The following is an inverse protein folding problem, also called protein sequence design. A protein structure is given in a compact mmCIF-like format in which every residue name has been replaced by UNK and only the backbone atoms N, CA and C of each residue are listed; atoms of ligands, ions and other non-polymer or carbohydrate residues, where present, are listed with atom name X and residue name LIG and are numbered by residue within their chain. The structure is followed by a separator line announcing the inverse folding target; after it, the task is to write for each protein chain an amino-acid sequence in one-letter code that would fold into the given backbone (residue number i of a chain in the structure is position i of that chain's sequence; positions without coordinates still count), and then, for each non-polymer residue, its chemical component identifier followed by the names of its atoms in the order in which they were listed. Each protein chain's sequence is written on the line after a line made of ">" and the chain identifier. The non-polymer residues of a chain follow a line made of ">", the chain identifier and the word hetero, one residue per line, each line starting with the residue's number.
data_IF_158257825092
#
_entry.id   IF_158257825092
#
_cell.length_a   1.000
_cell.length_b   1.000
_cell.length_c   1.000
_cell.angle_alpha   90.00
_cell.angle_beta   90.00
_cell.angle_gamma   90.00
#
_symmetry.space_group_name_H-M   'P 1'
#
loop_
_entity.id
_entity.type
_entity.pdbx_description
1 polymer ?
#
# COMPACT_ATOMS: atom_id res chain seq x y z
N UNK A 1 5.96 23.95 -62.16
CA UNK A 1 6.98 23.03 -62.06
C UNK A 1 6.62 22.57 -60.35
N UNK A 2 6.60 21.89 -60.21
CA UNK A 2 5.64 20.62 -58.91
C UNK A 2 7.22 21.14 -57.96
N UNK A 3 6.69 20.59 -56.62
CA UNK A 3 6.95 20.37 -55.26
C UNK A 3 5.93 19.73 -54.14
N UNK A 4 5.17 18.92 -54.30
CA UNK A 4 4.84 18.53 -52.92
C UNK A 4 5.79 18.45 -51.94
N UNK A 5 5.61 19.09 -50.95
CA UNK A 5 5.92 18.81 -49.88
C UNK A 5 5.65 17.66 -48.61
N UNK A 6 5.03 16.70 -48.59
CA UNK A 6 4.20 15.95 -47.85
C UNK A 6 5.32 16.05 -46.28
N UNK A 7 4.60 16.80 -45.39
CA UNK A 7 5.05 16.54 -43.75
C UNK A 7 4.78 15.60 -43.23
N UNK A 8 5.30 14.67 -43.34
CA UNK A 8 5.00 12.94 -42.23
C UNK A 8 5.22 13.84 -41.59
N UNK A 9 4.59 14.08 -40.06
CA UNK A 9 4.86 14.32 -38.75
C UNK A 9 4.60 12.87 -37.82
N UNK A 10 5.67 12.28 -38.11
CA UNK A 10 5.58 11.21 -36.81
C UNK A 10 5.31 11.49 -35.20
N UNK A 11 4.31 10.77 -34.76
CA UNK A 11 3.71 11.18 -33.72
C UNK A 11 4.37 9.99 -32.81
N UNK A 12 4.89 10.25 -32.14
CA UNK A 12 5.88 9.62 -31.05
C UNK A 12 4.88 9.30 -29.93
N UNK A 13 4.40 7.90 -29.52
CA UNK A 13 4.14 7.29 -28.46
C UNK A 13 4.79 7.75 -27.34
N UNK A 14 4.69 8.94 -26.26
CA UNK A 14 5.76 8.80 -25.04
C UNK A 14 4.78 7.55 -24.49
N UNK A 15 5.09 6.34 -23.86
CA UNK A 15 5.44 5.62 -23.11
C UNK A 15 5.36 6.03 -21.14
N UNK A 16 4.74 6.77 -21.03
CA UNK A 16 5.05 7.49 -19.25
C UNK A 16 5.33 6.00 -18.30
N UNK A 17 6.20 5.23 -18.40
CA UNK A 17 6.99 4.71 -17.48
C UNK A 17 6.35 5.36 -16.14
N UNK A 18 5.21 4.79 -14.84
CA UNK A 18 4.85 4.99 -13.60
C UNK A 18 5.88 4.32 -12.97
N UNK A 19 6.93 4.70 -12.03
CA UNK A 19 7.35 3.79 -11.28
C UNK A 19 7.16 3.75 -9.94
N UNK A 20 7.10 2.31 -8.76
CA UNK A 20 6.36 2.30 -7.75
C UNK A 20 7.05 3.31 -7.18
N UNK A 21 6.30 3.71 -5.87
CA UNK A 21 6.53 4.95 -4.82
C UNK A 21 7.05 3.71 -3.95
N UNK A 22 8.55 3.95 -3.44
CA UNK A 22 8.84 3.70 -2.07
C UNK A 22 8.89 4.43 -0.83
N UNK A 23 8.42 3.95 0.13
CA UNK A 23 9.03 4.22 1.36
C UNK A 23 9.73 3.28 2.50
N UNK A 24 10.66 4.00 3.40
CA UNK A 24 11.57 2.94 4.22
C UNK A 24 12.83 2.15 2.76
N UNK A 25 12.97 1.12 3.66
CA UNK A 25 13.95 0.06 2.48
C UNK A 25 12.86 -0.49 1.77
N UNK A 26 13.94 -1.17 0.92
CA UNK A 26 13.11 -2.68 -0.02
C UNK A 26 12.54 -3.60 0.37
N UNK A 27 10.90 -3.48 -0.11
CA UNK A 27 10.46 -4.32 0.21
C UNK A 27 10.53 -6.08 -0.54
N UNK A 28 10.40 -7.12 0.62
CA UNK A 28 11.19 -8.36 -0.07
C UNK A 28 9.71 -9.01 -0.38
N UNK A 29 9.46 -8.76 -1.56
CA UNK A 29 8.69 -9.54 -2.58
C UNK A 29 8.35 -11.02 -2.06
N UNK A 30 9.96 -11.67 -1.91
CA UNK A 30 9.37 -13.18 -1.64
C UNK A 30 8.68 -13.87 -1.26
N UNK A 31 8.37 -13.63 0.05
CA UNK A 31 7.72 -13.65 0.89
C UNK A 31 6.30 -13.49 1.40
N UNK A 32 6.22 -12.67 0.33
CA UNK A 32 4.98 -11.78 0.48
C UNK A 32 3.59 -12.57 0.61
N UNK A 33 2.31 -12.44 1.79
CA UNK A 33 1.17 -13.23 1.90
C UNK A 33 0.14 -12.11 1.27
N UNK A 34 -1.01 -12.36 0.90
CA UNK A 34 -1.90 -11.82 0.98
C UNK A 34 -2.87 -11.78 1.99
N UNK A 35 -3.13 -9.81 2.08
CA UNK A 35 -3.58 -9.72 3.74
C UNK A 35 -4.88 -10.45 3.94
N UNK A 36 -6.05 -10.72 2.97
CA UNK A 36 -6.61 -11.74 3.69
C UNK A 36 -6.31 -13.13 4.21
N UNK A 37 -5.11 -13.89 3.90
CA UNK A 37 -4.42 -14.88 4.29
C UNK A 37 -3.61 -14.17 5.82
N UNK A 38 -3.58 -12.91 6.25
CA UNK A 38 -2.85 -12.50 7.93
C UNK A 38 -4.11 -12.49 8.57
N UNK A 39 -5.45 -12.21 7.87
CA UNK A 39 -6.68 -12.00 8.60
C UNK A 39 -7.42 -13.14 8.79
N UNK A 40 -7.11 -14.21 8.54
CA UNK A 40 -7.88 -15.99 8.67
C UNK A 40 -7.21 -15.98 10.26
N UNK A 41 -6.04 -15.91 10.41
CA UNK A 41 -5.50 -16.37 11.99
C UNK A 41 -4.54 -15.32 12.13
N UNK A 42 -4.63 -14.06 12.62
CA UNK A 42 -3.77 -12.53 12.83
C UNK A 42 -3.06 -12.82 13.67
N UNK A 43 -3.86 -13.97 14.98
CA UNK A 43 -2.90 -13.97 16.41
C UNK A 43 -1.17 -14.74 15.89
N UNK A 44 -1.67 -15.61 14.89
CA UNK A 44 -0.25 -16.10 14.78
C UNK A 44 0.77 -15.37 13.65
N UNK A 45 0.49 -14.07 13.79
CA UNK A 45 1.37 -12.74 13.10
C UNK A 45 1.87 -12.20 14.23
N UNK A 46 1.50 -12.01 15.43
CA UNK A 46 1.43 -11.00 16.66
C UNK A 46 2.83 -11.09 16.57
N UNK A 47 3.35 -9.85 16.76
CA UNK A 47 5.15 -9.99 17.13
C UNK A 47 5.77 -10.72 16.24
N UNK A 48 5.35 -10.64 15.11
CA UNK A 48 6.29 -11.20 13.73
C UNK A 48 6.14 -10.25 12.71
N UNK A 49 7.55 -10.12 12.30
CA UNK A 49 7.89 -9.31 10.96
C UNK A 49 6.97 -9.67 9.61
N UNK A 50 6.56 -9.49 8.97
CA UNK A 50 5.64 -10.17 7.31
C UNK A 50 6.09 -8.94 6.60
N UNK A 51 5.86 -9.74 5.57
CA UNK A 51 5.76 -9.11 3.98
C UNK A 51 3.99 -8.77 3.69
N UNK A 52 2.97 -8.05 4.08
CA UNK A 52 1.57 -8.19 3.17
C UNK A 52 1.51 -7.46 2.23
N UNK A 53 0.35 -8.13 1.12
CA UNK A 53 0.04 -7.25 -0.14
C UNK A 53 -1.62 -7.27 0.32
N UNK A 54 -1.83 -6.26 -0.54
CA UNK A 54 -3.51 -5.91 -0.39
C UNK A 54 -3.50 -4.37 -1.16
N UNK A 55 -4.88 -4.22 -1.72
CA UNK A 55 -5.04 -2.75 -2.71
C UNK A 55 -5.72 -1.82 -1.34
N UNK A 56 -4.93 -1.04 -1.81
CA UNK A 56 -5.28 0.35 -0.96
C UNK A 56 -6.76 0.87 -0.85
N UNK A 57 -7.66 0.75 -0.17
CA UNK A 57 -9.01 1.34 -0.02
C UNK A 57 -9.35 2.59 1.19
N UNK A 58 -8.60 3.00 1.49
CA UNK A 58 -8.15 4.51 2.61
C UNK A 58 -7.13 4.76 2.99
N UNK A 59 -7.22 6.65 3.35
CA UNK A 59 -5.88 6.66 3.70
C UNK A 59 -5.78 7.87 4.43
N UNK A 60 -4.73 8.22 5.38
CA UNK A 60 -5.92 9.10 6.06
C UNK A 60 -5.13 10.51 5.45
N UNK A 61 -6.48 11.45 5.01
CA UNK A 61 -6.40 12.71 4.62
C UNK A 61 -6.05 13.76 5.32
N UNK A 62 -5.42 13.58 6.57
CA UNK A 62 -5.12 14.40 7.10
C UNK A 62 -3.33 14.34 6.91
N UNK A 63 -2.59 13.91 7.82
CA UNK A 63 -1.08 13.30 7.51
C UNK A 63 -0.37 12.68 6.72
N UNK A 64 -1.87 11.58 6.25
CA UNK A 64 -0.96 10.64 5.66
C UNK A 64 -0.55 9.37 5.95
N UNK A 65 -0.47 9.20 7.71
CA UNK A 65 0.14 8.58 8.32
C UNK A 65 -0.36 7.18 8.46
N UNK A 66 -1.01 6.58 7.97
CA UNK A 66 -1.85 5.41 7.57
C UNK A 66 -2.72 4.98 6.32
N UNK A 67 -2.75 3.61 5.97
CA UNK A 67 -3.68 3.51 4.88
C UNK A 67 -4.55 1.90 5.45
N UNK A 68 -5.39 1.70 5.01
CA UNK A 68 -5.90 0.60 4.98
C UNK A 68 -6.05 -0.03 3.65
N UNK A 69 -5.69 -1.75 3.47
CA UNK A 69 -6.25 -2.07 2.89
C UNK A 69 -7.38 -2.79 2.67
N UNK A 70 -8.22 -2.95 1.66
CA UNK A 70 -9.85 -3.78 1.17
C UNK A 70 -8.95 -5.43 2.09
N UNK A 71 -9.92 -5.32 2.67
CA UNK A 71 -10.23 -7.53 2.60
C UNK A 71 -11.29 -7.61 2.76
N UNK A 72 -11.69 -9.37 1.64
CA UNK A 72 -12.86 -9.71 1.91
C UNK A 72 -12.91 -10.38 3.18
N UNK A 73 -13.25 -9.80 4.46
CA UNK A 73 -12.90 -10.95 5.41
C UNK A 73 -14.35 -9.98 6.48
N UNK A 74 -15.26 -10.68 7.03
CA UNK A 74 -15.89 -10.21 8.21
C UNK A 74 -15.06 -8.95 9.63
N UNK A 75 -13.50 -9.11 9.53
CA UNK A 75 -12.89 -8.60 10.74
C UNK A 75 -13.04 -7.10 9.81
N UNK A 76 -13.48 -6.81 8.40
CA UNK A 76 -12.85 -5.52 7.61
C UNK A 76 -11.61 -5.56 7.38
N UNK A 77 -11.58 -4.11 6.84
CA UNK A 77 -10.07 -3.80 6.21
C UNK A 77 -9.21 -3.29 7.41
N UNK A 78 -8.15 -4.04 6.75
CA UNK A 78 -6.59 -4.32 7.58
C UNK A 78 -5.68 -2.80 7.91
N UNK A 79 -4.99 -2.42 8.71
CA UNK A 79 -4.63 -0.92 9.21
C UNK A 79 -3.47 -1.48 8.84
N UNK A 80 -2.57 0.13 8.35
CA UNK A 80 -1.12 -0.20 7.87
C UNK A 80 -0.96 1.54 8.96
N UNK A 81 -0.31 1.68 10.12
CA UNK A 81 -0.18 3.03 10.15
C UNK A 81 1.25 3.13 11.12
N UNK A 82 2.05 4.21 10.50
CA UNK A 82 3.35 4.96 11.26
C UNK A 82 3.26 6.30 12.24
N UNK A 83 4.24 6.32 12.93
CA UNK A 83 4.06 7.47 13.45
C UNK A 83 3.88 8.95 12.85
N UNK A 84 3.08 10.29 13.26
CA UNK A 84 2.86 10.98 12.13
C UNK A 84 4.04 11.84 11.57
N UNK A 85 4.43 11.75 10.52
CA UNK A 85 5.65 12.18 9.77
C UNK A 85 7.12 11.33 9.58
N UNK A 86 6.55 10.09 10.07
CA UNK A 86 7.58 8.78 9.41
C UNK A 86 7.49 8.29 8.30
N UNK A 87 6.11 8.72 7.85
CA UNK A 87 5.89 7.92 6.01
C UNK A 87 4.28 8.68 5.71
N UNK A 88 4.43 9.62 4.84
CA UNK A 88 3.22 10.12 4.08
C UNK A 88 2.74 9.74 2.86
N UNK A 89 1.82 8.23 2.91
CA UNK A 89 1.19 8.11 2.26
C UNK A 89 0.24 8.76 1.16
N UNK A 90 0.49 8.65 0.16
CA UNK A 90 -0.12 9.87 -0.82
C UNK A 90 -2.02 9.54 -0.89
N UNK A 91 -2.84 10.58 -1.41
CA UNK A 91 -4.06 9.84 -1.22
C UNK A 91 -4.41 9.78 -2.61
N UNK A 92 -3.59 10.01 -3.45
CA UNK A 92 -3.70 9.82 -4.71
C UNK A 92 -3.47 8.06 -5.04
N UNK A 93 -2.46 7.08 -3.88
CA UNK A 93 -2.27 5.49 -3.86
C UNK A 93 -3.82 4.84 -3.45
N UNK A 94 -4.77 5.76 -3.54
CA UNK A 94 -6.20 5.32 -3.20
C UNK A 94 -6.38 4.01 -4.10
N UNK A 95 -7.03 2.72 -4.43
CA UNK A 95 -7.17 2.00 -5.12
C UNK A 95 -5.70 0.94 -5.88
N UNK A 96 -4.80 1.40 -5.49
CA UNK A 96 -3.28 1.14 -6.01
C UNK A 96 -3.06 -0.38 -4.81
N UNK A 97 -2.19 -1.17 -5.87
CA UNK A 97 -2.08 -2.36 -4.86
C UNK A 97 -0.53 -1.43 -4.35
N UNK A 98 -0.42 -2.09 -2.84
CA UNK A 98 0.93 -1.83 -2.47
C UNK A 98 1.18 -2.90 -1.39
N UNK A 99 2.52 -3.33 -1.58
CA UNK A 99 3.43 -4.06 -0.14
C UNK A 99 3.81 -3.39 1.01
N UNK A 100 3.84 -4.23 2.13
CA UNK A 100 4.41 -3.28 3.26
C UNK A 100 4.97 -4.48 4.07
N UNK A 101 6.44 -4.17 4.25
CA UNK A 101 6.82 -4.74 5.41
C UNK A 101 6.99 -3.81 6.75
N UNK A 102 6.46 -4.85 7.54
CA UNK A 102 6.29 -4.48 9.13
C UNK A 102 5.99 -5.64 10.08
N UNK A 103 5.85 -4.97 11.32
CA UNK A 103 5.34 -5.82 12.79
C UNK A 103 4.54 -5.77 13.06
N UNK A 104 3.46 -6.56 12.75
CA UNK A 104 2.19 -7.34 13.29
C UNK A 104 1.77 -6.69 14.75
N UNK A 105 0.74 -5.65 15.39
CA UNK A 105 0.62 -5.70 17.03
C UNK A 105 -0.73 -5.74 17.23
N UNK A 106 -1.32 -5.91 18.15
CA UNK A 106 -2.94 -5.58 18.64
C UNK A 106 -2.94 -3.69 18.87
N UNK A 107 -3.53 -3.71 18.18
CA UNK A 107 -4.02 -1.80 18.61
C UNK A 107 -5.95 -2.07 19.37
N UNK A 108 -5.45 -1.39 20.14
CA UNK A 108 -6.60 -0.63 21.35
C UNK A 108 -7.43 0.24 20.42
N UNK A 109 -8.50 0.03 20.25
CA UNK A 109 -9.64 0.53 19.64
C UNK A 109 -10.16 1.75 21.47
N UNK A 110 -10.22 1.19 22.42
CA UNK A 110 -10.78 2.12 23.37
C UNK A 110 -11.50 1.01 24.34
N UNK A 111 -12.03 1.69 25.47
CA UNK A 111 -12.41 0.25 26.35
C UNK A 111 -13.71 -0.08 25.77
N UNK A 112 -14.54 -0.28 25.13
CA UNK A 112 -15.83 -0.62 24.47
C UNK A 112 -15.69 -1.76 22.97
N UNK A 113 -14.63 -1.31 22.55
CA UNK A 113 -13.90 -1.64 21.46
C UNK A 113 -12.84 -2.71 21.52
N UNK A 114 -13.47 -4.00 20.57
CA UNK A 114 -12.25 -5.41 20.91
C UNK A 114 -10.57 -4.61 19.78
N UNK A 115 -10.03 -5.29 20.77
CA UNK A 115 -8.90 -4.90 20.06
C UNK A 115 -8.89 -5.37 18.79
N UNK A 116 -8.07 -4.36 17.59
CA UNK A 116 -7.67 -4.78 16.20
C UNK A 116 -6.07 -5.16 16.16
N UNK A 117 -6.30 -5.99 15.25
CA UNK A 117 -4.79 -5.93 14.53
C UNK A 117 -4.13 -4.83 13.55
N UNK A 118 -2.90 -4.44 13.83
CA UNK A 118 -2.14 -3.25 12.84
C UNK A 118 -0.82 -4.09 12.57
N UNK A 119 -0.62 -3.28 11.00
CA UNK A 119 1.05 -3.22 10.57
C UNK A 119 1.59 -1.92 11.30
N UNK A 120 2.70 -2.15 11.67
CA UNK A 120 3.49 -1.19 11.91
C UNK A 120 4.68 -0.85 10.57
N UNK A 121 4.71 -0.72 9.88
CA UNK A 121 5.95 -1.04 8.81
C UNK A 121 6.93 -0.05 8.95
N UNK A 122 8.15 -1.02 8.36
CA UNK A 122 9.34 -0.61 8.39
C UNK A 122 9.65 -0.22 6.53
N UNK A 123 9.15 -1.05 5.45
CA UNK A 123 8.66 -0.63 4.30
C UNK A 123 7.71 -1.03 3.62
N UNK A 124 6.94 0.23 2.65
CA UNK A 124 6.28 0.25 2.22
C UNK A 124 6.87 0.58 0.52
N UNK A 125 6.21 -0.19 -0.16
CA UNK A 125 6.07 -0.22 -2.20
C UNK A 125 4.54 -0.11 -2.46
N UNK A 126 4.70 1.27 -2.90
CA UNK A 126 2.95 1.76 -3.48
C UNK A 126 2.99 1.01 -5.39
N UNK A 127 2.75 0.13 -5.72
CA UNK A 127 2.51 0.15 -7.48
C UNK A 127 2.17 1.38 -8.19
N UNK A 128 2.42 1.27 -9.31
CA UNK A 128 1.92 1.90 -10.04
C UNK A 128 0.42 1.48 -10.45
#
# INVERSE_FOLDING_TARGET
>A
MLKTLLAVTSAGLLFTAHAATLFGAAVDKTTVIPVEQLLVQPASYLDKVVTISGKIDSICSKQGCWMKFTANSEQGPFRIKVRDGDMVFPLSAKGKTAYATGTVRLWSQGEDEPDAYQLYPTAVEIAD
#
